data_IF_510369533583
#
_entry.id   IF_510369533583
#
_cell.length_a   1.000
_cell.length_b   1.000
_cell.length_c   1.000
_cell.angle_alpha   90.00
_cell.angle_beta   90.00
_cell.angle_gamma   90.00
#
_symmetry.space_group_name_H-M   'P 1'
#
loop_
_entity.id
_entity.type
_entity.pdbx_description
1 polymer ?
#
# COMPACT_ATOMS: atom_id res chain seq x y z
N UNK A 1 -16.53 -6.61 2.09
CA UNK A 1 -16.12 -5.62 0.78
C UNK A 1 -16.29 -4.13 1.99
N UNK A 2 -14.55 -4.14 2.49
CA UNK A 2 -14.81 -2.41 3.14
C UNK A 2 -13.44 -2.32 3.16
N UNK A 3 -12.13 -2.56 2.72
CA UNK A 3 -11.09 -2.11 2.44
C UNK A 3 -11.46 -1.18 0.98
N UNK A 4 -12.08 -1.39 0.18
CA UNK A 4 -12.35 -0.50 -1.20
C UNK A 4 -12.66 0.92 -1.00
N UNK A 5 -13.07 1.15 0.43
CA UNK A 5 -13.91 2.43 0.42
C UNK A 5 -13.45 2.93 1.10
N UNK A 6 -11.96 2.57 2.29
CA UNK A 6 -11.55 3.49 3.23
C UNK A 6 -10.42 4.13 2.91
N UNK A 7 -9.55 3.90 1.00
CA UNK A 7 -8.52 4.20 0.96
C UNK A 7 -8.53 4.51 -0.61
N UNK A 8 -8.20 5.80 -0.79
CA UNK A 8 -8.21 6.90 -2.32
C UNK A 8 -7.39 5.94 -2.87
N UNK A 9 -7.85 6.24 -4.50
CA UNK A 9 -7.22 5.51 -5.43
C UNK A 9 -5.85 5.23 -5.36
N UNK A 10 -5.04 6.35 -5.12
CA UNK A 10 -3.80 6.97 -4.68
C UNK A 10 -2.97 5.70 -3.93
N UNK A 11 -3.88 5.69 -2.79
CA UNK A 11 -3.25 4.67 -1.51
C UNK A 11 -3.56 3.55 -1.83
N UNK A 12 -4.51 2.53 -2.11
CA UNK A 12 -4.80 1.58 -3.14
C UNK A 12 -3.52 1.63 -3.85
N UNK A 13 -3.38 1.91 -4.57
CA UNK A 13 -2.05 1.60 -5.70
C UNK A 13 -0.63 1.56 -5.21
N UNK A 14 -0.13 2.68 -4.42
CA UNK A 14 0.78 2.61 -3.42
C UNK A 14 1.06 1.25 -2.80
N UNK A 15 0.04 0.72 -1.94
CA UNK A 15 -0.64 -0.66 -1.14
C UNK A 15 0.10 -1.48 -2.26
N UNK A 16 -0.69 -1.65 -3.51
CA UNK A 16 -0.88 -2.40 -4.31
C UNK A 16 0.80 -3.05 -4.58
N UNK A 17 1.27 -1.63 -5.34
CA UNK A 17 3.04 -1.53 -5.63
C UNK A 17 3.84 -2.39 -4.38
N UNK A 18 3.71 -1.70 -3.11
CA UNK A 18 4.34 -2.28 -2.49
C UNK A 18 4.15 -3.76 -1.81
N UNK A 19 2.73 -4.32 -2.50
CA UNK A 19 2.77 -5.87 -2.12
C UNK A 19 3.36 -6.78 -3.49
N UNK A 20 3.26 -6.03 -4.79
CA UNK A 20 4.10 -6.50 -5.64
C UNK A 20 5.70 -6.86 -5.29
N UNK A 21 5.95 -5.80 -4.26
CA UNK A 21 7.57 -5.74 -3.66
C UNK A 21 8.02 -4.60 -4.16
N UNK A 22 7.84 -3.98 -4.34
CA UNK A 22 7.83 -2.48 -4.84
C UNK A 22 8.83 -2.07 -3.88
N UNK A 23 9.74 -1.58 -3.98
CA UNK A 23 10.52 -0.23 -3.01
C UNK A 23 9.97 0.97 -2.85
N UNK A 24 10.34 1.96 -1.78
CA UNK A 24 9.45 2.96 -2.01
C UNK A 24 9.87 3.77 -3.23
N UNK A 25 10.93 3.95 -3.53
CA UNK A 25 11.58 4.37 -4.61
C UNK A 25 10.99 4.11 -5.93
N UNK A 26 11.05 3.01 -6.57
CA UNK A 26 10.64 2.41 -7.28
C UNK A 26 9.17 2.81 -7.50
N UNK A 27 7.65 2.61 -6.41
CA UNK A 27 6.97 3.00 -6.19
C UNK A 27 6.90 4.51 -6.54
N UNK A 28 7.75 5.51 -5.91
CA UNK A 28 7.81 6.76 -6.08
C UNK A 28 7.87 7.35 -7.66
N UNK A 29 8.60 6.23 -8.60
CA UNK A 29 9.14 6.84 -9.82
C UNK A 29 8.08 6.13 -10.53
N UNK A 30 7.10 5.15 -10.17
CA UNK A 30 6.36 4.83 -10.76
C UNK A 30 5.09 5.63 -10.85
N UNK A 31 4.94 5.85 -9.83
CA UNK A 31 3.69 7.08 -9.55
C UNK A 31 3.84 8.77 -10.13
N UNK A 32 4.99 8.75 -10.05
CA UNK A 32 6.05 10.35 -10.39
C UNK A 32 5.59 11.08 -9.55
N UNK A 33 5.64 10.27 -7.82
CA UNK A 33 5.61 11.12 -6.37
C UNK A 33 6.99 11.07 -6.28
N UNK A 34 7.00 11.97 -4.67
CA UNK A 34 8.13 11.98 -4.11
C UNK A 34 8.37 10.51 -3.17
N UNK A 35 9.66 9.90 -2.99
CA UNK A 35 9.57 9.10 -1.93
C UNK A 35 8.76 9.61 -0.61
N UNK A 36 9.32 10.53 0.00
CA UNK A 36 8.71 11.10 1.37
C UNK A 36 6.74 11.15 0.66
N UNK A 37 6.31 11.28 -0.16
CA UNK A 37 4.77 11.02 -0.18
C UNK A 37 4.16 9.75 -0.17
N UNK A 38 5.04 8.56 -0.81
CA UNK A 38 4.55 7.37 -0.54
C UNK A 38 4.96 6.56 0.64
N UNK A 39 6.14 7.00 1.50
CA UNK A 39 6.41 7.25 2.83
C UNK A 39 4.87 7.44 3.45
N UNK A 40 4.80 8.72 3.60
CA UNK A 40 3.39 9.48 4.16
C UNK A 40 2.65 8.33 3.92
N UNK A 41 1.98 7.82 2.60
CA UNK A 41 0.78 7.16 2.64
C UNK A 41 0.57 6.05 3.38
N UNK A 42 1.65 5.39 2.72
CA UNK A 42 2.30 4.27 3.66
C UNK A 42 1.64 4.36 5.20
N UNK A 43 2.38 5.14 6.11
CA UNK A 43 2.13 5.49 7.57
C UNK A 43 0.83 5.63 7.39
N UNK A 44 -0.11 6.49 7.02
CA UNK A 44 -1.51 7.02 7.10
C UNK A 44 -2.33 5.48 6.94
N UNK A 45 -1.85 4.46 5.90
CA UNK A 45 -2.53 3.19 5.64
C UNK A 45 -2.51 2.44 6.45
N UNK A 46 -1.21 2.73 6.87
CA UNK A 46 -0.76 1.56 8.66
C UNK A 46 -1.54 1.99 9.30
N UNK A 47 -1.45 3.40 9.58
CA UNK A 47 -2.15 3.84 11.05
C UNK A 47 -3.67 3.49 11.08
N UNK A 48 -3.79 3.96 9.54
CA UNK A 48 -5.58 3.20 9.73
C UNK A 48 -6.12 1.98 9.96
N UNK A 49 -4.96 1.09 9.43
CA UNK A 49 -5.56 -0.41 9.37
C UNK A 49 -4.92 -1.06 10.85
N UNK A 50 -4.08 0.06 11.35
CA UNK A 50 -3.28 -0.74 13.00
C UNK A 50 -1.87 -1.38 12.88
N UNK A 51 -1.52 -1.49 11.58
CA UNK A 51 -0.54 -2.47 11.41
C UNK A 51 0.97 -2.04 11.76
N UNK A 52 1.89 -2.54 11.79
CA UNK A 52 3.02 -2.14 12.50
C UNK A 52 3.91 -2.11 11.35
N UNK A 53 4.07 -3.05 10.46
CA UNK A 53 4.50 -3.08 9.54
C UNK A 53 4.34 -3.34 8.03
N UNK A 54 5.50 -3.21 6.91
CA UNK A 54 4.79 -3.37 5.48
C UNK A 54 4.81 -4.54 5.35
N UNK A 55 5.28 -5.54 5.71
CA UNK A 55 5.01 -6.77 5.56
C UNK A 55 3.89 -7.55 6.10
N UNK A 56 2.87 -6.88 6.91
CA UNK A 56 1.83 -6.92 7.58
C UNK A 56 1.18 -6.39 6.53
N UNK A 57 1.19 -5.04 5.93
CA UNK A 57 0.11 -4.58 5.11
C UNK A 57 -0.06 -5.46 4.32
N UNK A 58 0.84 -5.92 3.22
CA UNK A 58 0.83 -6.75 2.66
C UNK A 58 0.25 -8.09 2.52
N UNK A 59 0.49 -8.85 3.39
CA UNK A 59 -0.05 -9.79 4.38
C UNK A 59 -1.64 -9.28 4.23
N UNK A 60 -1.76 -8.57 4.74
CA UNK A 60 -3.20 -8.59 5.19
C UNK A 60 -3.81 -8.45 3.78
N UNK A 61 -3.43 -7.38 3.32
CA UNK A 61 -4.20 -7.37 1.29
C UNK A 61 -4.38 -8.36 0.64
N UNK A 62 -3.29 -9.52 0.82
CA UNK A 62 -3.47 -10.74 -0.03
C UNK A 62 -4.41 -11.58 1.31
N UNK A 63 -4.46 -11.21 2.37
CA UNK A 63 -4.87 -12.51 2.81
C UNK A 63 -6.68 -12.21 2.95
N UNK A 64 -6.81 -10.47 2.78
CA UNK A 64 -8.03 -10.42 2.30
C UNK A 64 -9.13 -10.07 0.74
N UNK A 65 -7.74 -10.91 -0.06
CA UNK A 65 -7.81 -10.82 -1.47
C UNK A 65 -8.31 -9.56 -2.14
N UNK A 66 -7.19 -8.53 -1.66
CA UNK A 66 -7.05 -7.31 -2.53
C UNK A 66 -5.75 -7.22 -3.54
N UNK A 67 -5.29 -8.27 -3.42
CA UNK A 67 -4.47 -8.30 -4.38
C UNK A 67 -4.33 -9.61 -5.17
N UNK A 68 -4.72 -9.99 -6.50
CA UNK A 68 -4.01 -10.92 -6.92
C UNK A 68 -2.34 -11.32 -6.77
N UNK A 69 -2.52 -12.92 -6.31
CA UNK A 69 -1.21 -13.31 -6.33
C UNK A 69 -0.99 -13.91 -7.38
N UNK A 70 -0.84 -13.09 -8.45
CA UNK A 70 -0.29 -14.36 -9.94
C UNK A 70 0.74 -14.58 -10.04
#
# INVERSE_FOLDING_TARGET
>A
MAFSRLLSKRKKEVLCLIAEGLSIREIAEHLGLFEKTVQTYRTHVMNKLGLGHAAELVRHAIQKGYIPIE
#
